data_IF_086690038594
#
_entry.id   IF_086690038594
#
_cell.length_a   1.000
_cell.length_b   1.000
_cell.length_c   1.000
_cell.angle_alpha   90.00
_cell.angle_beta   90.00
_cell.angle_gamma   90.00
#
_symmetry.space_group_name_H-M   'P 1'
#
loop_
_entity.id
_entity.type
_entity.pdbx_description
1 polymer ?
#
# COMPACT_ATOMS: atom_id res chain seq x y z
N UNK A 1 -75.29 20.46 10.88
CA UNK A 1 -74.56 21.47 11.80
C UNK A 1 -73.16 21.14 11.18
N UNK A 2 -72.46 21.92 10.59
CA UNK A 2 -71.51 22.40 9.60
C UNK A 2 -70.35 23.33 9.89
N UNK A 3 -69.33 23.01 10.10
CA UNK A 3 -68.20 23.98 10.05
C UNK A 3 -67.61 25.07 11.26
N UNK A 4 -66.27 25.46 11.42
CA UNK A 4 -65.33 25.94 10.23
C UNK A 4 -64.04 26.02 10.78
N UNK A 5 -63.00 26.55 9.58
CA UNK A 5 -62.01 27.31 9.48
C UNK A 5 -60.35 26.45 9.24
N UNK A 6 -60.11 25.57 8.09
CA UNK A 6 -58.94 26.78 7.39
C UNK A 6 -57.76 27.61 8.33
N UNK A 7 -56.78 26.72 8.25
CA UNK A 7 -55.27 27.18 8.41
C UNK A 7 -53.99 26.33 8.02
N UNK A 8 -52.96 26.07 7.21
CA UNK A 8 -52.36 27.31 6.21
C UNK A 8 -51.18 26.46 5.23
N UNK A 9 -51.29 26.64 4.21
CA UNK A 9 -50.95 25.90 2.99
C UNK A 9 -49.54 27.27 3.26
N UNK A 10 -48.47 27.10 3.68
CA UNK A 10 -47.17 27.67 3.27
C UNK A 10 -45.91 27.12 3.74
N UNK A 11 -45.43 26.96 3.25
CA UNK A 11 -43.64 26.91 2.97
C UNK A 11 -43.29 25.37 2.58
N UNK A 12 -43.55 25.62 1.13
CA UNK A 12 -42.76 24.78 -0.47
C UNK A 12 -42.42 25.22 -1.28
N UNK A 13 -41.61 26.56 -1.30
CA UNK A 13 -41.34 27.75 -2.29
C UNK A 13 -40.82 28.67 -1.75
N UNK A 14 -39.60 28.37 -1.46
CA UNK A 14 -38.22 29.19 -1.65
C UNK A 14 -36.70 28.37 -1.80
N UNK A 15 -36.56 27.68 -2.70
CA UNK A 15 -35.36 27.17 -3.50
C UNK A 15 -35.55 27.38 -4.85
N UNK A 16 -36.03 27.60 -5.48
CA UNK A 16 -35.90 27.56 -6.86
C UNK A 16 -35.61 28.92 -7.72
N UNK A 17 -35.14 29.28 -6.96
CA UNK A 17 -34.25 31.02 -7.52
C UNK A 17 -33.02 31.35 -6.91
N UNK A 18 -32.45 30.89 -8.54
CA UNK A 18 -31.06 31.14 -8.78
C UNK A 18 -30.61 30.43 -10.06
N UNK A 19 -31.31 30.36 -10.99
CA UNK A 19 -30.74 30.52 -12.33
C UNK A 19 -29.79 31.70 -12.59
N UNK A 20 -29.03 31.62 -13.65
CA UNK A 20 -27.90 32.71 -14.42
C UNK A 20 -26.50 32.66 -14.21
N UNK A 21 -25.56 32.84 -15.07
CA UNK A 21 -26.17 32.80 -16.43
C UNK A 21 -24.56 32.20 -17.63
N UNK A 22 -24.27 32.32 -18.45
CA UNK A 22 -23.29 32.51 -19.52
C UNK A 22 -22.93 30.89 -19.76
N UNK A 23 -23.16 30.70 -21.18
CA UNK A 23 -23.02 29.98 -22.53
C UNK A 23 -21.69 30.35 -22.29
N UNK A 24 -20.36 29.71 -22.77
CA UNK A 24 -19.40 29.52 -23.87
C UNK A 24 -19.09 28.05 -24.56
N UNK A 25 -19.93 28.00 -25.83
CA UNK A 25 -19.58 27.30 -26.36
C UNK A 25 -18.45 27.57 -27.23
N UNK A 26 -17.28 27.15 -26.72
CA UNK A 26 -15.90 26.70 -28.04
C UNK A 26 -16.31 25.45 -28.98
N UNK A 27 -16.76 26.04 -30.25
CA UNK A 27 -17.21 24.72 -31.40
C UNK A 27 -15.84 24.35 -31.60
N UNK A 28 -14.71 23.15 -31.74
CA UNK A 28 -14.52 22.01 -32.24
C UNK A 28 -14.53 21.53 -33.57
N UNK A 29 -13.94 22.00 -34.74
CA UNK A 29 -14.67 21.64 -36.23
C UNK A 29 -14.45 19.93 -35.80
N UNK A 30 -15.26 19.44 -36.20
CA UNK A 30 -15.13 17.92 -36.54
C UNK A 30 -14.67 17.66 -37.90
N UNK A 31 -13.84 17.78 -38.47
CA UNK A 31 -13.39 17.48 -39.98
C UNK A 31 -13.16 15.97 -40.13
N UNK A 32 -13.85 15.37 -40.56
CA UNK A 32 -13.31 13.40 -40.90
C UNK A 32 -12.36 13.61 -41.89
N UNK A 33 -11.54 12.78 -42.46
CA UNK A 33 -10.47 11.86 -43.30
C UNK A 33 -9.32 11.28 -42.55
N UNK A 34 -9.37 9.92 -42.46
CA UNK A 34 -10.11 8.76 -42.88
C UNK A 34 -9.16 7.26 -42.52
N UNK A 35 -9.99 6.09 -42.94
CA UNK A 35 -9.30 4.62 -42.70
C UNK A 35 -7.81 4.67 -43.13
N UNK A 36 -7.23 3.22 -43.01
CA UNK A 36 -6.46 2.40 -43.31
C UNK A 36 -4.91 2.64 -42.36
N UNK A 37 -4.30 2.25 -41.45
CA UNK A 37 -4.24 0.44 -41.73
C UNK A 37 -4.43 -0.04 -39.94
N UNK A 38 -4.51 -1.52 -39.93
CA UNK A 38 -4.52 -2.36 -38.80
C UNK A 38 -2.87 -2.98 -39.14
N UNK A 39 -2.18 -2.59 -38.08
CA UNK A 39 -1.03 -3.71 -38.42
C UNK A 39 0.02 -3.12 -36.54
N UNK A 40 -0.32 -3.23 -35.61
CA UNK A 40 1.13 -3.19 -34.33
C UNK A 40 0.41 -4.57 -33.84
N UNK A 41 -0.18 -5.63 -33.86
CA UNK A 41 -0.30 -6.84 -32.66
C UNK A 41 1.01 -7.26 -33.25
N UNK A 42 1.67 -7.82 -32.21
CA UNK A 42 3.33 -8.70 -32.02
C UNK A 42 4.19 -7.93 -32.02
N UNK A 43 5.11 -7.68 -30.75
CA UNK A 43 6.16 -7.53 -30.67
C UNK A 43 7.49 -8.11 -30.97
N UNK A 44 6.99 -8.18 -32.37
CA UNK A 44 8.56 -8.94 -32.55
C UNK A 44 9.40 -7.86 -33.45
N UNK A 45 9.32 -6.59 -33.76
CA UNK A 45 9.89 -5.48 -34.25
C UNK A 45 10.43 -5.25 -33.27
N UNK A 46 9.74 -4.86 -32.34
CA UNK A 46 10.62 -4.10 -30.79
C UNK A 46 11.84 -5.35 -30.33
N UNK A 47 11.23 -6.87 -30.54
CA UNK A 47 12.96 -7.68 -30.61
C UNK A 47 13.89 -7.76 -31.41
N UNK A 48 13.05 -7.62 -32.81
CA UNK A 48 14.10 -7.06 -33.45
C UNK A 48 15.31 -6.17 -33.53
N UNK A 49 14.78 -5.22 -33.22
CA UNK A 49 15.12 -4.03 -32.96
C UNK A 49 16.18 -3.94 -31.92
N UNK A 50 16.19 -4.50 -30.85
CA UNK A 50 17.08 -4.65 -29.96
C UNK A 50 17.96 -5.38 -30.47
N UNK A 51 18.32 -6.89 -31.07
CA UNK A 51 18.91 -7.37 -31.51
C UNK A 51 19.94 -7.38 -32.57
N UNK A 52 19.50 -6.84 -33.39
CA UNK A 52 20.32 -5.69 -34.64
C UNK A 52 21.01 -4.71 -33.69
N UNK A 53 21.05 -4.37 -33.22
CA UNK A 53 21.47 -3.05 -32.72
C UNK A 53 21.72 -1.94 -33.44
N UNK A 54 20.34 -1.62 -33.88
CA UNK A 54 20.57 -0.47 -34.97
C UNK A 54 20.63 0.97 -34.31
N UNK A 55 21.97 1.73 -34.25
CA UNK A 55 22.17 2.82 -34.26
C UNK A 55 20.87 4.19 -34.08
N UNK A 56 20.29 4.52 -33.12
CA UNK A 56 19.60 5.29 -33.08
C UNK A 56 19.87 6.92 -33.18
N UNK A 57 19.83 7.55 -34.39
CA UNK A 57 20.14 8.68 -34.18
C UNK A 57 19.57 9.59 -33.54
N UNK A 58 20.25 10.12 -32.69
CA UNK A 58 19.34 10.99 -31.23
C UNK A 58 18.92 12.37 -32.30
N UNK A 59 19.02 12.88 -33.45
CA UNK A 59 18.60 14.23 -34.28
C UNK A 59 17.86 13.60 -34.81
N UNK A 60 17.12 12.06 -35.11
CA UNK A 60 15.57 11.49 -35.83
C UNK A 60 14.98 11.85 -34.88
N UNK A 61 14.89 11.99 -33.40
CA UNK A 61 13.91 12.19 -32.53
C UNK A 61 13.25 13.24 -32.31
N UNK A 62 12.26 13.69 -33.14
CA UNK A 62 11.21 14.59 -33.24
C UNK A 62 10.51 14.73 -31.61
N UNK A 63 11.31 15.67 -30.90
CA UNK A 63 11.50 15.97 -29.37
C UNK A 63 10.00 16.79 -29.08
N UNK A 64 10.05 17.24 -30.34
CA UNK A 64 8.69 18.05 -30.26
C UNK A 64 7.01 17.50 -30.34
N UNK A 65 7.11 16.51 -30.70
CA UNK A 65 5.79 15.25 -30.44
C UNK A 65 5.65 15.20 -28.98
N UNK A 66 7.16 14.48 -28.24
CA UNK A 66 6.87 14.42 -26.63
C UNK A 66 5.68 15.57 -26.18
N UNK A 67 4.80 15.99 -26.08
CA UNK A 67 4.55 17.44 -25.43
C UNK A 67 3.97 17.37 -23.96
N UNK A 68 4.45 15.96 -23.43
CA UNK A 68 3.96 15.46 -22.07
C UNK A 68 4.99 15.15 -21.32
N UNK A 69 6.12 15.04 -21.81
CA UNK A 69 7.97 14.57 -21.30
C UNK A 69 8.67 15.94 -21.34
N UNK A 70 9.69 16.05 -19.75
CA UNK A 70 10.53 16.76 -19.67
C UNK A 70 12.03 16.55 -20.08
N UNK A 71 12.38 16.92 -21.01
CA UNK A 71 13.96 16.55 -21.31
C UNK A 71 14.85 17.08 -19.87
N UNK A 72 15.17 16.27 -19.43
CA UNK A 72 16.36 17.07 -18.43
C UNK A 72 17.61 16.55 -19.13
N UNK A 73 18.34 17.62 -18.85
CA UNK A 73 19.85 17.69 -19.09
C UNK A 73 20.60 17.00 -18.01
N UNK A 74 20.48 15.85 -17.61
CA UNK A 74 21.19 15.55 -16.87
C UNK A 74 22.57 14.66 -17.19
N UNK A 75 23.42 15.40 -16.68
CA UNK A 75 25.00 15.16 -16.97
C UNK A 75 25.13 13.81 -15.59
N UNK A 76 24.56 13.30 -14.97
CA UNK A 76 24.56 12.60 -13.64
C UNK A 76 23.25 11.68 -13.91
N UNK A 77 23.71 10.33 -14.70
CA UNK A 77 22.58 9.66 -14.46
C UNK A 77 22.18 9.57 -12.74
N UNK A 78 20.65 9.24 -12.36
CA UNK A 78 19.63 8.65 -10.73
C UNK A 78 21.01 7.80 -10.63
N UNK A 79 21.32 8.12 -9.39
CA UNK A 79 22.11 6.89 -8.46
C UNK A 79 21.08 5.50 -8.76
N UNK A 80 21.93 4.42 -9.03
CA UNK A 80 20.85 2.81 -9.06
C UNK A 80 20.53 2.94 -8.36
N UNK A 81 18.89 2.61 -8.26
CA UNK A 81 17.81 2.24 -7.30
C UNK A 81 18.44 0.94 -6.68
N UNK A 82 18.47 0.79 -5.28
CA UNK A 82 19.22 -0.38 -4.64
C UNK A 82 18.84 -1.61 -4.85
N UNK A 83 19.04 -2.69 -5.13
CA UNK A 83 18.82 -3.77 -5.30
C UNK A 83 17.76 -4.34 -4.27
N UNK A 84 16.22 -4.85 -4.26
CA UNK A 84 15.81 -5.53 -3.37
C UNK A 84 16.75 -6.29 -2.61
N UNK A 85 16.29 -6.78 -1.17
CA UNK A 85 17.23 -7.49 -0.39
C UNK A 85 17.00 -9.54 -1.20
N UNK A 86 17.57 -10.50 -1.06
CA UNK A 86 17.47 -12.01 -1.46
C UNK A 86 17.77 -12.72 0.05
N UNK A 87 18.71 -12.52 0.76
CA UNK A 87 18.67 -12.97 2.06
C UNK A 87 18.57 -12.35 3.24
N UNK A 88 18.55 -12.97 4.20
CA UNK A 88 17.86 -12.45 5.40
C UNK A 88 17.02 -12.66 5.67
N UNK A 89 16.20 -11.47 6.79
CA UNK A 89 14.67 -11.79 7.26
C UNK A 89 14.02 -11.13 6.07
N UNK A 90 14.48 -10.00 5.45
CA UNK A 90 13.98 -8.82 4.51
C UNK A 90 14.25 -9.72 2.83
N UNK A 91 15.02 -10.82 2.60
CA UNK A 91 15.12 -11.56 1.60
C UNK A 91 14.11 -12.51 1.82
N UNK A 92 13.62 -13.41 2.62
CA UNK A 92 13.09 -14.27 3.41
C UNK A 92 11.22 -13.52 3.21
N UNK A 93 11.12 -12.61 4.10
CA UNK A 93 9.89 -11.96 3.86
C UNK A 93 9.26 -11.57 2.40
N UNK A 94 10.30 -11.11 1.59
CA UNK A 94 9.76 -11.01 0.32
C UNK A 94 9.69 -12.54 -1.15
N UNK A 95 10.61 -12.77 -0.39
CA UNK A 95 10.47 -14.41 -1.22
C UNK A 95 8.94 -15.29 -1.24
N UNK A 96 8.53 -15.31 0.66
CA UNK A 96 7.41 -15.18 1.60
C UNK A 96 6.00 -14.82 0.24
N UNK A 97 6.14 -13.32 0.39
CA UNK A 97 5.23 -12.46 -0.34
C UNK A 97 5.36 -12.58 -1.73
N UNK A 98 6.14 -12.81 -2.46
CA UNK A 98 5.98 -13.21 -4.31
C UNK A 98 5.75 -14.75 -4.13
N UNK A 99 5.81 -15.61 -3.41
CA UNK A 99 5.38 -16.97 -2.97
C UNK A 99 4.03 -17.03 -3.04
N UNK A 100 3.23 -16.23 -2.23
CA UNK A 100 1.79 -15.83 -2.21
C UNK A 100 1.38 -15.33 -3.57
N UNK A 101 1.91 -14.39 -3.78
CA UNK A 101 1.13 -13.61 -5.56
C UNK A 101 1.14 -15.15 -6.21
N UNK A 102 2.34 -15.39 -6.62
CA UNK A 102 2.79 -16.57 -7.32
C UNK A 102 1.10 -17.73 -7.43
N UNK A 103 0.86 -18.39 -5.67
CA UNK A 103 -0.06 -19.20 -5.73
C UNK A 103 -1.32 -18.86 -6.16
N UNK A 104 -1.79 -17.54 -6.11
CA UNK A 104 -2.72 -16.72 -6.37
C UNK A 104 -3.84 -16.26 -5.25
N UNK A 105 -4.77 -15.68 -5.33
CA UNK A 105 -5.37 -14.88 -4.15
C UNK A 105 -6.83 -15.60 -3.80
N UNK A 106 -7.14 -16.33 -4.39
CA UNK A 106 -8.67 -16.76 -4.49
C UNK A 106 -8.46 -18.42 -3.32
N UNK A 107 -9.42 -18.27 -2.30
CA UNK A 107 -9.06 -18.81 -1.17
C UNK A 107 -7.99 -18.60 -0.61
N UNK A 108 -7.22 -17.78 -0.43
CA UNK A 108 -5.97 -17.06 0.39
C UNK A 108 -5.89 -17.44 1.40
N UNK A 109 -5.24 -17.89 2.32
CA UNK A 109 -4.84 -17.67 3.56
C UNK A 109 -4.08 -16.80 4.33
N UNK A 110 -4.59 -15.44 5.08
CA UNK A 110 -3.96 -14.45 5.74
C UNK A 110 -3.00 -14.98 6.80
N UNK A 111 -1.93 -14.44 6.91
CA UNK A 111 -1.19 -14.27 8.09
C UNK A 111 -1.60 -14.14 9.70
N UNK A 112 -2.96 -13.67 9.52
CA UNK A 112 -3.72 -13.57 10.82
C UNK A 112 -4.12 -15.19 11.48
N UNK A 113 -4.21 -15.13 12.65
CA UNK A 113 -4.88 -16.72 13.15
C UNK A 113 -6.26 -16.60 13.18
N UNK A 114 -6.83 -17.39 12.64
CA UNK A 114 -8.20 -17.72 12.45
C UNK A 114 -8.91 -17.56 14.45
N UNK A 115 -8.35 -18.24 14.90
CA UNK A 115 -8.57 -18.32 16.78
C UNK A 115 -7.73 -17.39 17.42
N UNK A 116 -7.24 -16.06 17.73
CA UNK A 116 -5.96 -15.13 18.02
C UNK A 116 -6.18 -15.54 19.63
N UNK A 117 -6.97 -16.23 20.41
CA UNK A 117 -7.24 -16.80 21.65
C UNK A 117 -6.58 -18.17 21.77
N UNK A 118 -6.39 -19.13 20.39
CA UNK A 118 -5.85 -20.09 20.58
C UNK A 118 -4.11 -19.91 19.67
N UNK A 119 -3.25 -21.10 20.33
CA UNK A 119 -1.98 -21.37 20.64
C UNK A 119 -2.00 -22.54 19.37
N UNK A 120 -2.39 -22.15 17.91
CA UNK A 120 -2.97 -22.97 17.04
C UNK A 120 -2.88 -22.30 15.95
N UNK A 121 -1.73 -22.55 14.97
CA UNK A 121 -1.23 -21.40 13.48
C UNK A 121 -2.27 -22.03 12.47
N UNK A 122 -3.71 -22.46 12.51
CA UNK A 122 -4.78 -22.59 12.13
C UNK A 122 -4.98 -20.74 11.43
N UNK A 123 -5.09 -20.17 9.90
CA UNK A 123 -4.98 -19.10 9.57
C UNK A 123 -6.43 -18.30 8.92
N UNK A 124 -6.71 -17.44 9.51
CA UNK A 124 -7.85 -16.81 8.57
C UNK A 124 -8.21 -16.66 7.16
N UNK A 125 -9.04 -17.00 6.67
CA UNK A 125 -9.23 -16.98 5.32
C UNK A 125 -8.90 -15.35 4.91
N UNK A 126 -8.78 -15.25 3.40
CA UNK A 126 -8.68 -13.91 3.15
C UNK A 126 -10.18 -13.54 2.22
N UNK A 127 -10.69 -12.53 2.68
CA UNK A 127 -12.53 -12.00 1.93
C UNK A 127 -12.31 -11.17 0.65
N UNK A 128 -11.16 -10.37 1.01
CA UNK A 128 -10.46 -9.20 -0.06
C UNK A 128 -9.61 -10.31 -0.57
N UNK A 129 -9.68 -10.04 -2.05
CA UNK A 129 -8.28 -10.27 -3.01
C UNK A 129 -7.38 -9.47 -2.68
N UNK A 130 -6.65 -8.22 -2.70
CA UNK A 130 -5.67 -7.29 -2.15
C UNK A 130 -4.62 -8.02 -1.32
N UNK A 131 -3.60 -8.43 -1.63
CA UNK A 131 -2.28 -8.83 -0.59
C UNK A 131 -1.84 -7.48 -0.03
N UNK A 132 -1.41 -8.01 0.87
CA UNK A 132 -1.15 -6.61 1.92
C UNK A 132 0.03 -7.21 3.09
N UNK A 133 0.82 -6.46 2.80
CA UNK A 133 2.20 -6.81 3.94
C UNK A 133 1.63 -5.61 5.33
N UNK A 134 2.00 -5.93 6.31
CA UNK A 134 1.69 -5.47 7.37
C UNK A 134 2.88 -4.88 8.41
N UNK A 135 3.36 -4.21 8.87
CA UNK A 135 4.66 -3.74 9.33
C UNK A 135 4.24 -2.84 10.73
N UNK A 136 4.96 -3.56 11.62
CA UNK A 136 4.99 -2.97 12.86
C UNK A 136 6.05 -1.82 13.15
N UNK A 137 5.75 -0.75 13.46
CA UNK A 137 6.54 0.94 13.50
C UNK A 137 6.98 0.64 14.46
N UNK A 138 6.64 -0.03 16.05
CA UNK A 138 7.09 0.54 17.40
C UNK A 138 7.94 -0.53 17.89
N UNK A 139 9.17 0.12 18.37
CA UNK A 139 10.55 -0.78 18.83
C UNK A 139 10.04 -1.55 19.68
N UNK A 140 11.03 -2.86 20.00
CA UNK A 140 10.86 -3.39 21.46
C UNK A 140 10.63 -2.82 22.39
N UNK A 141 9.38 -2.57 23.39
CA UNK A 141 9.59 -1.68 24.59
C UNK A 141 9.45 -0.32 24.31
N UNK A 142 9.04 0.20 23.45
CA UNK A 142 8.76 1.43 23.03
C UNK A 142 7.72 2.05 21.92
N UNK A 143 7.51 3.02 22.23
CA UNK A 143 6.76 3.14 20.48
C UNK A 143 7.30 4.12 19.64
N UNK A 144 7.21 4.14 18.48
CA UNK A 144 7.73 5.00 17.01
C UNK A 144 8.08 6.12 17.58
N UNK A 145 9.68 6.45 17.51
CA UNK A 145 9.95 7.90 17.65
C UNK A 145 9.45 8.94 16.63
N UNK A 146 9.13 10.23 16.68
CA UNK A 146 8.64 10.95 16.00
C UNK A 146 9.85 11.36 15.15
N UNK A 147 10.56 11.76 15.96
CA UNK A 147 11.71 12.64 15.47
C UNK A 147 13.07 12.12 15.84
N UNK A 148 14.21 12.36 15.03
CA UNK A 148 15.20 11.17 15.14
C UNK A 148 16.15 11.59 13.58
N UNK A 149 17.24 10.97 13.98
CA UNK A 149 18.11 10.75 12.68
C UNK A 149 17.85 9.17 12.08
N UNK A 150 17.35 9.27 10.87
CA UNK A 150 17.18 7.43 10.47
C UNK A 150 18.33 7.08 9.75
N UNK A 151 17.87 6.11 9.89
CA UNK A 151 18.99 5.09 8.77
C UNK A 151 18.83 5.72 7.60
N UNK A 152 19.95 6.06 6.79
CA UNK A 152 19.34 6.63 5.60
C UNK A 152 20.09 4.75 4.92
N UNK A 153 18.99 4.60 4.02
CA UNK A 153 19.39 2.95 3.00
C UNK A 153 18.90 2.36 4.04
N UNK A 154 18.05 2.18 4.56
CA UNK A 154 17.36 0.61 5.12
C UNK A 154 16.65 0.33 3.83
N UNK A 155 17.11 -1.79 4.01
CA UNK A 155 17.06 -2.18 2.70
C UNK A 155 15.67 -2.66 2.69
N UNK A 156 14.45 -2.75 4.05
CA UNK A 156 13.19 -2.54 3.17
C UNK A 156 12.81 -1.41 2.42
N UNK A 157 12.94 -0.25 2.19
CA UNK A 157 12.99 0.59 1.03
C UNK A 157 12.76 -0.05 -0.26
N UNK A 158 13.89 -0.54 -1.29
CA UNK A 158 13.94 -1.53 -2.09
C UNK A 158 13.15 -2.92 -2.12
N UNK A 159 12.84 -3.29 -1.14
CA UNK A 159 12.21 -4.80 -0.66
C UNK A 159 10.18 -4.00 -1.09
N UNK A 160 10.01 -3.01 0.02
CA UNK A 160 8.43 -2.32 -0.47
C UNK A 160 8.33 -1.71 -1.63
N UNK A 161 9.24 -0.93 -2.27
CA UNK A 161 9.06 -0.85 -4.08
C UNK A 161 8.89 -1.96 -4.42
N UNK A 162 9.99 -3.24 -4.66
CA UNK A 162 9.51 -4.04 -5.57
C UNK A 162 8.28 -4.35 -5.01
N UNK A 163 7.58 -5.03 -4.04
CA UNK A 163 6.32 -5.41 -3.41
C UNK A 163 5.49 -4.55 -4.30
N UNK A 164 5.62 -3.49 -3.78
CA UNK A 164 4.52 -2.64 -4.85
C UNK A 164 3.95 -2.23 -5.96
N UNK A 165 5.43 -3.16 -6.70
CA UNK A 165 5.03 -2.92 -7.78
C UNK A 165 3.95 -3.97 -8.25
N UNK A 166 4.56 -4.85 -7.74
CA UNK A 166 4.08 -6.34 -8.01
C UNK A 166 1.92 -5.80 -7.18
N UNK A 167 1.28 -4.96 -7.00
CA UNK A 167 0.73 -4.90 -6.35
C UNK A 167 0.04 -5.12 -5.11
N UNK A 168 1.12 -5.53 -4.47
CA UNK A 168 1.29 -5.32 -2.67
C UNK A 168 1.19 -4.25 -2.05
N UNK A 169 -0.23 -4.17 -1.72
CA UNK A 169 -0.33 -3.32 -0.31
C UNK A 169 0.85 -3.51 0.86
N UNK A 170 0.92 -1.99 1.54
CA UNK A 170 2.11 -2.00 2.42
C UNK A 170 0.95 -1.36 3.49
N UNK A 171 0.74 -1.85 4.45
CA UNK A 171 -0.33 -1.18 5.88
C UNK A 171 0.88 -1.05 7.04
N UNK A 172 0.76 -0.07 7.90
CA UNK A 172 2.00 -0.16 8.55
C UNK A 172 0.85 0.22 10.29
N UNK A 173 1.09 -0.45 11.26
CA UNK A 173 0.95 -0.37 12.58
C UNK A 173 1.75 0.34 13.39
N UNK A 174 0.86 0.89 14.41
CA UNK A 174 1.72 1.39 15.89
C UNK A 174 0.53 2.01 16.71
N UNK A 175 1.48 1.60 18.18
CA UNK A 175 0.50 2.41 19.20
C UNK A 175 0.66 3.71 19.63
N UNK A 176 1.01 4.35 18.32
CA UNK A 176 1.04 5.67 18.48
C UNK A 176 -0.83 6.24 18.73
N UNK A 177 -1.09 7.38 19.20
CA UNK A 177 -2.20 7.82 18.99
C UNK A 177 -2.53 8.48 17.81
N UNK A 178 -3.74 9.20 17.47
CA UNK A 178 -4.62 9.66 16.08
C UNK A 178 -3.55 11.05 16.04
N UNK A 179 -3.37 11.43 16.84
CA UNK A 179 -2.54 12.89 16.67
C UNK A 179 -1.47 12.92 16.45
N UNK A 180 -0.63 11.74 16.52
CA UNK A 180 0.51 11.56 15.87
C UNK A 180 0.83 11.11 14.72
N UNK A 181 -0.48 10.52 13.76
CA UNK A 181 -0.29 10.33 13.11
C UNK A 181 0.28 10.82 11.51
N UNK A 182 0.11 12.71 11.97
CA UNK A 182 1.01 13.27 10.65
C UNK A 182 2.21 12.74 10.83
N UNK A 183 3.00 12.86 12.07
CA UNK A 183 4.20 12.92 11.90
C UNK A 183 5.09 11.72 11.58
N UNK A 184 3.97 10.18 11.95
CA UNK A 184 4.49 9.12 11.61
C UNK A 184 4.66 9.27 10.13
N UNK A 185 3.59 9.88 9.14
CA UNK A 185 3.58 9.75 8.01
C UNK A 185 5.00 10.65 7.38
N UNK A 186 5.18 11.75 7.95
CA UNK A 186 6.51 12.94 7.32
C UNK A 186 7.45 11.32 7.14
N UNK A 187 7.68 11.20 9.29
CA UNK A 187 8.84 10.52 9.17
C UNK A 187 9.17 9.04 8.41
N UNK A 188 7.53 8.44 7.64
CA UNK A 188 7.78 7.36 6.40
C UNK A 188 8.20 7.91 4.80
N UNK A 189 7.61 9.34 4.88
CA UNK A 189 8.01 10.12 3.50
C UNK A 189 9.57 10.34 3.42
N UNK A 190 9.76 10.75 4.29
CA UNK A 190 11.62 10.86 5.07
C UNK A 190 12.69 9.95 4.62
N UNK A 191 12.13 9.32 4.87
CA UNK A 191 12.99 7.68 5.25
C UNK A 191 12.51 7.31 3.65
N UNK A 192 11.46 7.19 2.56
CA UNK A 192 11.21 6.75 1.68
C UNK A 192 10.67 5.52 1.82
N UNK A 193 10.57 4.89 3.61
CA UNK A 193 9.59 3.71 3.49
C UNK A 193 8.05 3.96 3.11
N UNK A 194 6.95 4.82 2.96
CA UNK A 194 5.85 5.26 1.79
C UNK A 194 6.19 6.44 1.20
N UNK A 195 6.75 6.38 0.17
CA UNK A 195 7.02 7.27 -0.55
C UNK A 195 5.95 8.25 -1.21
N UNK A 196 4.71 7.68 -0.87
CA UNK A 196 3.53 8.33 -1.67
C UNK A 196 2.37 8.67 -0.60
N UNK A 197 3.23 8.52 0.53
CA UNK A 197 2.23 8.81 1.85
C UNK A 197 0.72 8.46 1.67
N UNK A 198 0.39 7.56 1.30
CA UNK A 198 -0.60 6.67 0.83
C UNK A 198 -1.14 5.50 1.35
N UNK A 199 -0.26 4.60 2.21
CA UNK A 199 -0.11 3.80 2.38
C UNK A 199 -1.24 3.51 3.91
N UNK A 200 -2.09 2.61 4.30
CA UNK A 200 -2.64 2.36 5.48
C UNK A 200 -1.85 2.54 6.95
N UNK A 201 -2.13 3.42 7.44
CA UNK A 201 -1.64 3.46 8.92
C UNK A 201 -2.96 3.25 9.70
N UNK A 202 -2.33 2.54 10.67
CA UNK A 202 -3.38 1.72 11.90
C UNK A 202 -2.78 2.63 13.18
N UNK A 203 -2.76 3.27 13.61
CA UNK A 203 -2.94 4.27 14.97
C UNK A 203 -3.80 3.39 15.88
N UNK A 204 -3.33 3.87 17.15
CA UNK A 204 -4.25 2.98 18.42
C UNK A 204 -5.36 4.05 18.17
N UNK A 205 -6.12 4.06 18.10
CA UNK A 205 -7.58 4.58 18.06
C UNK A 205 -8.48 5.11 19.32
N UNK A 206 -8.65 4.59 20.60
CA UNK A 206 -8.92 5.00 21.54
C UNK A 206 -7.82 3.88 23.52
N UNK A 207 -7.28 4.59 23.93
CA UNK A 207 -6.17 4.19 24.83
C UNK A 207 -6.69 2.73 25.18
N UNK A 208 -5.72 1.52 25.32
CA UNK A 208 -5.60 0.37 25.48
C UNK A 208 -7.01 -0.26 24.12
N UNK A 209 -6.93 -0.31 23.03
CA UNK A 209 -6.86 -0.29 21.87
C UNK A 209 -5.83 -1.19 21.41
N UNK A 210 -6.28 -3.01 21.44
CA UNK A 210 -4.83 -4.29 21.19
C UNK A 210 -4.74 -3.53 19.29
N UNK A 211 -3.52 -4.22 19.34
CA UNK A 211 -2.92 -3.91 17.65
C UNK A 211 -4.30 -5.71 16.80
N UNK A 212 -4.36 -6.27 17.55
CA UNK A 212 -5.35 -7.64 16.87
C UNK A 212 -6.66 -6.83 16.51
N UNK A 213 -7.41 -6.27 17.35
CA UNK A 213 -8.20 -5.59 16.28
C UNK A 213 -8.12 -4.76 14.93
N UNK A 214 -6.95 -3.88 14.89
CA UNK A 214 -6.49 -3.15 13.77
C UNK A 214 -6.22 -4.33 12.34
N UNK A 215 -5.06 -5.67 13.20
CA UNK A 215 -5.03 -6.47 12.45
C UNK A 215 -6.44 -6.77 11.75
N UNK A 216 -7.03 -7.40 12.33
CA UNK A 216 -8.49 -7.79 11.86
C UNK A 216 -9.49 -6.83 10.88
N UNK A 217 -9.18 -5.63 11.10
CA UNK A 217 -9.80 -4.46 10.26
C UNK A 217 -8.70 -4.55 9.13
N UNK A 218 -7.68 -4.30 8.67
CA UNK A 218 -6.70 -4.97 7.40
C UNK A 218 -7.46 -6.09 7.00
N UNK A 219 -8.12 -7.10 7.79
CA UNK A 219 -8.40 -8.36 6.57
C UNK A 219 -9.53 -7.90 6.18
N UNK A 220 -10.61 -7.19 6.89
CA UNK A 220 -11.89 -6.59 6.13
C UNK A 220 -11.77 -6.23 4.36
N UNK A 221 -10.40 -5.80 3.99
CA UNK A 221 -10.57 -4.28 3.28
C UNK A 221 -9.01 -5.48 2.47
N UNK A 222 -8.39 -6.05 3.06
CA UNK A 222 -6.94 -6.89 2.15
C UNK A 222 -6.86 -7.75 2.84
N UNK A 223 -5.91 -8.82 1.98
CA UNK A 223 -5.78 -10.09 2.50
C UNK A 223 -4.44 -9.86 3.26
N UNK A 224 -3.53 -9.69 4.76
CA UNK A 224 -2.42 -9.93 4.67
C UNK A 224 -1.79 -11.03 4.68
N UNK A 225 -0.76 -10.86 3.81
CA UNK A 225 -0.28 -12.24 3.67
C UNK A 225 1.15 -12.42 4.33
N UNK A 226 1.84 -11.34 4.95
CA UNK A 226 2.88 -11.16 5.82
C UNK A 226 2.63 -10.29 6.74
N UNK A 227 3.02 -10.59 8.49
CA UNK A 227 3.03 -9.36 9.30
C UNK A 227 5.01 -9.56 9.69
N UNK A 228 5.45 -8.39 9.64
CA UNK A 228 7.03 -8.13 10.09
C UNK A 228 6.85 -6.85 10.90
N UNK A 229 7.26 -7.26 12.03
CA UNK A 229 8.09 -6.40 13.40
C UNK A 229 9.56 -7.02 14.13
N UNK A 230 9.88 -6.53 14.97
CA UNK A 230 11.07 -6.66 15.64
C UNK A 230 10.92 -7.58 16.34
N UNK A 231 9.62 -7.80 16.83
CA UNK A 231 8.86 -8.75 18.77
C UNK A 231 7.52 -9.54 17.68
N UNK A 232 7.40 -10.75 18.73
CA UNK A 232 7.02 -11.83 18.34
C UNK A 232 5.72 -10.90 18.40
N UNK A 233 5.35 -10.07 19.96
CA UNK A 233 4.15 -9.64 20.21
C UNK A 233 3.89 -8.70 18.62
N UNK A 234 4.37 -7.95 18.25
CA UNK A 234 3.86 -8.00 16.80
C UNK A 234 3.29 -8.63 15.67
N UNK A 235 3.01 -9.70 15.80
CA UNK A 235 2.44 -11.23 15.20
C UNK A 235 0.82 -11.39 15.67
N UNK A 236 0.91 -11.26 16.86
CA UNK A 236 -0.39 -11.82 17.78
C UNK A 236 -0.46 -11.11 19.46
N UNK A 237 -1.65 -10.58 19.37
CA UNK A 237 -1.55 -9.95 20.94
C UNK A 237 -1.70 -11.16 22.37
N UNK A 238 -1.86 -12.32 21.90
CA UNK A 238 -1.73 -13.13 22.57
C UNK A 238 -0.04 -13.54 23.36
N UNK A 239 1.12 -12.80 22.89
CA UNK A 239 1.81 -13.09 23.36
C UNK A 239 2.28 -12.14 24.40
N UNK A 240 1.19 -11.07 24.75
CA UNK A 240 1.34 -10.12 25.74
C UNK A 240 0.76 -10.70 27.08
N UNK A 241 0.19 -11.97 27.02
CA UNK A 241 -0.11 -12.63 28.16
C UNK A 241 0.18 -13.78 28.30
N UNK A 242 1.35 -13.97 27.67
CA UNK A 242 2.52 -15.33 28.36
C UNK A 242 2.88 -15.26 28.97
N UNK A 243 2.47 -16.04 30.45
CA UNK A 243 3.98 -15.55 31.50
C UNK A 243 5.31 -16.54 31.17
N UNK A 244 5.45 -17.34 30.30
CA UNK A 244 6.51 -17.81 29.77
C UNK A 244 5.93 -18.22 27.92
N UNK A 245 6.63 -16.98 27.30
CA UNK A 245 6.70 -16.94 26.02
C UNK A 245 7.05 -18.55 25.59
N UNK A 246 7.88 -19.07 25.62
CA UNK A 246 7.89 -21.12 25.03
C UNK A 246 6.60 -21.66 25.12
N UNK A 247 5.35 -21.21 25.74
CA UNK A 247 4.02 -21.64 25.74
C UNK A 247 3.47 -21.52 24.48
N UNK A 248 4.28 -20.81 23.52
CA UNK A 248 3.74 -20.41 22.46
C UNK A 248 4.21 -21.47 21.45
N UNK A 249 4.94 -22.53 21.40
CA UNK A 249 5.62 -23.00 20.50
C UNK A 249 4.13 -24.05 19.34
N UNK A 250 3.32 -23.86 19.74
CA UNK A 250 2.34 -24.65 18.62
C UNK A 250 2.06 -23.05 17.59
N UNK A 251 2.75 -22.27 17.63
CA UNK A 251 2.95 -20.77 16.67
C UNK A 251 3.94 -20.60 16.07
N UNK A 252 5.20 -21.85 16.62
CA UNK A 252 6.26 -21.69 15.78
C UNK A 252 6.01 -21.92 14.03
N UNK A 253 5.20 -22.43 14.00
CA UNK A 253 5.84 -22.65 12.15
C UNK A 253 4.92 -21.63 11.37
N UNK A 254 4.62 -20.28 11.99
CA UNK A 254 4.10 -18.89 11.28
C UNK A 254 5.63 -18.24 11.42
N UNK A 255 6.61 -18.22 12.38
CA UNK A 255 7.79 -17.88 12.16
C UNK A 255 8.40 -18.46 10.63
N UNK A 256 8.43 -16.93 9.99
CA UNK A 256 9.07 -17.59 8.55
C UNK A 256 7.93 -17.80 7.51
N UNK A 257 6.39 -18.20 7.78
CA UNK A 257 5.59 -18.46 6.71
C UNK A 257 4.28 -17.69 7.55
N UNK A 258 4.51 -16.25 6.93
CA UNK A 258 3.76 -15.47 7.54
C UNK A 258 4.22 -14.49 8.41
N UNK A 259 4.93 -14.68 9.41
CA UNK A 259 5.56 -13.62 10.51
C UNK A 259 6.80 -13.98 10.60
N UNK A 260 7.17 -12.41 10.37
CA UNK A 260 8.78 -12.31 9.57
C UNK A 260 9.05 -11.20 11.11
N UNK A 261 10.32 -11.70 11.72
CA UNK A 261 11.51 -10.94 12.56
C UNK A 261 11.59 -10.28 11.75
N UNK A 262 11.92 -8.72 11.59
CA UNK A 262 12.70 -7.99 11.05
C UNK A 262 13.21 -6.82 11.87
N UNK A 263 14.33 -6.57 12.05
CA UNK A 263 15.05 -4.68 12.70
C UNK A 263 14.19 -3.63 12.58
N UNK A 264 13.28 -3.07 13.65
CA UNK A 264 12.71 -1.90 13.29
C UNK A 264 12.70 -1.24 12.38
N UNK A 265 11.66 -0.87 11.96
CA UNK A 265 11.65 0.14 10.27
C UNK A 265 12.56 1.31 10.63
N UNK A 266 12.19 1.87 11.95
CA UNK A 266 12.41 3.53 11.97
C UNK A 266 13.63 3.49 13.51
N UNK A 267 14.31 2.83 13.60
CA UNK A 267 15.79 2.44 14.55
C UNK A 267 17.06 2.93 13.74
#
# INVERSE_FOLDING_TARGET
>A
MRAPFIRAIVLIAAAVSLQGCVLAAAAVPLLATGAVVRNAVTGERTRQAIAEGNAIDPDSIAVASLGQYALVEGSLLPAPVAAAPIDGPFGELRMHALAALAAGMDGQFSALLANPASLQPTRSQCEAGVPAILIDLDPIGGLVQLSGTNAQNSPLVPLLDALRREGVAVAWITDREPQDAGAIRQRLLETRLDPTARDPLFVQRYPGELKQSRRQALLETHCPIAIAGDDVRDFDDLYLYLIDPSSAGGLEPMIGDGWFLIPNPLD
#
